data_IF_860934564106
#
_entry.id   IF_860934564106
#
_cell.length_a   1.000
_cell.length_b   1.000
_cell.length_c   1.000
_cell.angle_alpha   90.00
_cell.angle_beta   90.00
_cell.angle_gamma   90.00
#
_symmetry.space_group_name_H-M   'P 1'
#
loop_
_entity.id
_entity.type
_entity.pdbx_description
1 polymer ?
#
# COMPACT_ATOMS: atom_id res chain seq x y z
N UNK A 1 -80.53 -27.15 -61.01
CA UNK A 1 -79.62 -28.21 -61.23
C UNK A 1 -78.13 -28.06 -61.50
N UNK A 2 -77.76 -27.23 -62.60
CA UNK A 2 -76.82 -26.74 -63.02
C UNK A 2 -76.00 -25.97 -62.54
N UNK A 3 -77.11 -24.52 -61.64
CA UNK A 3 -76.46 -23.37 -61.09
C UNK A 3 -76.24 -24.23 -59.35
N UNK A 4 -76.72 -25.09 -58.81
CA UNK A 4 -76.24 -25.74 -57.76
C UNK A 4 -75.42 -26.23 -57.45
N UNK A 5 -74.47 -26.85 -58.50
CA UNK A 5 -73.17 -27.98 -59.19
C UNK A 5 -72.29 -26.86 -59.14
N UNK A 6 -72.00 -25.93 -59.77
CA UNK A 6 -70.99 -24.69 -59.86
C UNK A 6 -70.93 -24.29 -58.78
N UNK A 7 -72.13 -23.66 -57.75
CA UNK A 7 -72.11 -22.93 -56.64
C UNK A 7 -71.14 -24.06 -56.04
N UNK A 8 -71.22 -25.27 -55.70
CA UNK A 8 -70.84 -26.52 -54.67
C UNK A 8 -69.45 -26.41 -55.24
N UNK A 9 -68.57 -26.75 -56.40
CA UNK A 9 -67.88 -26.84 -57.04
C UNK A 9 -66.70 -24.77 -56.42
N UNK A 10 -67.05 -24.12 -56.38
CA UNK A 10 -66.58 -23.17 -56.81
C UNK A 10 -66.36 -23.04 -54.73
N UNK A 11 -67.78 -23.33 -53.77
CA UNK A 11 -67.58 -23.68 -52.57
C UNK A 11 -65.89 -24.60 -51.81
N UNK A 12 -66.35 -25.68 -52.52
CA UNK A 12 -64.71 -26.57 -52.63
C UNK A 12 -63.96 -26.13 -52.80
N UNK A 13 -63.52 -24.98 -53.95
CA UNK A 13 -62.65 -24.55 -54.07
C UNK A 13 -62.09 -23.37 -53.28
N UNK A 14 -62.48 -23.43 -52.73
CA UNK A 14 -62.71 -21.77 -51.77
C UNK A 14 -62.26 -22.27 -50.70
N UNK A 15 -62.89 -23.65 -50.06
CA UNK A 15 -62.70 -24.10 -48.86
C UNK A 15 -61.50 -25.29 -49.24
N UNK A 16 -60.77 -25.80 -49.78
CA UNK A 16 -59.46 -26.25 -49.87
C UNK A 16 -58.34 -25.26 -50.12
N UNK A 17 -58.59 -23.73 -50.90
CA UNK A 17 -57.81 -22.89 -51.03
C UNK A 17 -57.37 -21.97 -49.56
N UNK A 18 -58.79 -22.21 -48.17
CA UNK A 18 -58.40 -21.57 -46.92
C UNK A 18 -57.76 -22.81 -46.45
N UNK A 19 -58.13 -23.84 -46.64
CA UNK A 19 -57.51 -24.88 -45.68
C UNK A 19 -55.60 -25.03 -46.38
N UNK A 20 -56.06 -24.73 -47.12
CA UNK A 20 -53.62 -24.30 -47.62
C UNK A 20 -53.89 -23.41 -47.09
N UNK A 21 -53.94 -22.27 -46.81
CA UNK A 21 -53.50 -20.85 -46.37
C UNK A 21 -53.60 -20.73 -44.62
N UNK A 22 -54.29 -22.03 -44.28
CA UNK A 22 -54.10 -22.15 -42.50
C UNK A 22 -53.32 -22.99 -42.44
N UNK A 23 -52.83 -23.99 -43.57
CA UNK A 23 -51.76 -25.48 -43.03
C UNK A 23 -50.45 -24.11 -43.47
N UNK A 24 -50.09 -23.08 -44.17
CA UNK A 24 -49.14 -22.51 -44.50
C UNK A 24 -48.87 -21.43 -43.31
N UNK A 25 -50.23 -21.39 -42.54
CA UNK A 25 -49.85 -19.61 -41.75
C UNK A 25 -49.64 -20.56 -40.25
N UNK A 26 -50.18 -21.96 -40.63
CA UNK A 26 -49.71 -22.87 -39.12
C UNK A 26 -48.01 -23.17 -39.12
N UNK A 27 -47.69 -23.51 -40.34
CA UNK A 27 -45.77 -23.46 -40.43
C UNK A 27 -45.13 -22.55 -40.74
N UNK A 28 -45.63 -21.34 -40.86
CA UNK A 28 -44.69 -20.07 -40.37
C UNK A 28 -44.73 -19.75 -39.34
N UNK A 29 -45.82 -19.79 -38.64
CA UNK A 29 -45.72 -19.52 -37.26
C UNK A 29 -45.13 -20.55 -36.05
N UNK A 30 -44.97 -21.36 -36.76
CA UNK A 30 -44.29 -22.31 -35.93
C UNK A 30 -42.48 -22.12 -36.21
N UNK A 31 -42.30 -21.74 -37.46
CA UNK A 31 -41.08 -21.59 -37.85
C UNK A 31 -40.73 -20.34 -37.14
N UNK A 32 -40.87 -19.33 -36.77
CA UNK A 32 -41.09 -17.77 -36.03
C UNK A 32 -40.59 -18.68 -34.87
N UNK A 33 -41.82 -19.24 -34.07
CA UNK A 33 -41.60 -19.86 -33.06
C UNK A 33 -40.09 -20.59 -32.54
N UNK A 34 -40.05 -21.21 -33.16
CA UNK A 34 -38.80 -21.89 -33.10
C UNK A 34 -37.97 -20.98 -33.27
N UNK A 35 -37.57 -20.30 -34.25
CA UNK A 35 -36.36 -19.62 -33.86
C UNK A 35 -36.51 -18.41 -32.93
N UNK A 36 -37.21 -17.80 -32.48
CA UNK A 36 -37.81 -17.56 -31.77
C UNK A 36 -37.34 -18.01 -30.37
N UNK A 37 -37.67 -19.21 -30.13
CA UNK A 37 -37.09 -20.12 -28.96
C UNK A 37 -36.07 -20.17 -28.66
N UNK A 38 -35.03 -20.49 -30.29
CA UNK A 38 -34.04 -20.48 -29.90
C UNK A 38 -32.82 -19.27 -29.89
N UNK A 39 -33.20 -18.54 -30.21
CA UNK A 39 -32.39 -17.01 -30.07
C UNK A 39 -32.83 -16.81 -28.66
N UNK A 40 -33.45 -16.98 -27.95
CA UNK A 40 -33.91 -16.98 -26.48
C UNK A 40 -32.93 -17.63 -25.64
N UNK A 41 -32.86 -19.47 -26.50
CA UNK A 41 -32.09 -20.18 -25.74
C UNK A 41 -30.31 -19.33 -25.32
N UNK A 42 -30.17 -19.48 -27.22
CA UNK A 42 -28.89 -18.73 -27.34
C UNK A 42 -28.40 -17.80 -25.79
N UNK A 43 -29.38 -16.73 -25.99
CA UNK A 43 -29.52 -15.38 -25.19
C UNK A 43 -29.16 -15.84 -23.98
N UNK A 44 -30.29 -17.05 -23.09
CA UNK A 44 -29.62 -17.51 -21.88
C UNK A 44 -28.57 -17.84 -21.75
N UNK A 45 -27.62 -18.76 -22.51
CA UNK A 45 -26.80 -19.34 -22.54
C UNK A 45 -25.61 -17.84 -22.35
N UNK A 46 -25.25 -17.21 -23.37
CA UNK A 46 -24.49 -16.21 -23.29
C UNK A 46 -25.03 -14.66 -22.38
N UNK A 47 -25.67 -14.87 -20.97
CA UNK A 47 -25.40 -14.33 -20.22
C UNK A 47 -25.55 -15.24 -18.94
N UNK A 48 -25.71 -16.47 -18.93
CA UNK A 48 -25.27 -17.51 -17.84
C UNK A 48 -23.51 -17.05 -18.19
N UNK A 49 -23.58 -17.37 -18.94
CA UNK A 49 -21.88 -17.63 -19.44
C UNK A 49 -20.96 -16.35 -19.18
N UNK A 50 -21.48 -14.90 -19.30
CA UNK A 50 -21.06 -13.85 -18.86
C UNK A 50 -21.33 -13.54 -17.51
N UNK A 51 -22.81 -13.81 -16.55
CA UNK A 51 -22.93 -14.38 -15.18
C UNK A 51 -21.59 -15.15 -14.56
N UNK A 52 -20.97 -16.24 -14.84
CA UNK A 52 -20.12 -16.77 -14.06
C UNK A 52 -19.05 -16.48 -14.96
N UNK A 53 -18.50 -15.77 -15.22
CA UNK A 53 -17.07 -15.15 -15.75
C UNK A 53 -17.50 -13.76 -15.21
N UNK A 54 -18.18 -12.73 -15.03
CA UNK A 54 -18.66 -12.34 -13.86
C UNK A 54 -18.13 -11.94 -12.44
N UNK A 55 -18.91 -13.19 -12.15
CA UNK A 55 -18.42 -13.94 -10.44
C UNK A 55 -16.99 -14.02 -9.92
N UNK A 56 -16.69 -14.88 -11.11
CA UNK A 56 -15.45 -15.37 -11.57
C UNK A 56 -14.26 -13.85 -10.66
N UNK A 57 -14.76 -12.90 -11.81
CA UNK A 57 -13.80 -11.66 -11.99
C UNK A 57 -13.88 -11.07 -10.83
N UNK A 58 -15.11 -10.49 -10.27
CA UNK A 58 -15.20 -10.19 -8.77
C UNK A 58 -15.08 -10.76 -7.95
N UNK A 59 -15.15 -12.50 -7.52
CA UNK A 59 -14.24 -12.97 -6.68
C UNK A 59 -12.52 -13.20 -6.80
N UNK A 60 -12.20 -12.97 -7.57
CA UNK A 60 -10.89 -12.68 -7.65
C UNK A 60 -10.51 -11.10 -7.36
N UNK A 61 -10.77 -10.15 -7.86
CA UNK A 61 -10.57 -8.19 -7.34
C UNK A 61 -10.92 -8.51 -6.01
N UNK A 62 -11.96 -9.21 -5.47
CA UNK A 62 -12.39 -9.12 -3.84
C UNK A 62 -11.12 -9.73 -2.97
N UNK A 63 -10.76 -11.07 -3.41
CA UNK A 63 -9.30 -11.62 -2.83
C UNK A 63 -7.89 -11.19 -2.86
N UNK A 64 -7.52 -10.51 -4.13
CA UNK A 64 -6.44 -9.48 -4.32
C UNK A 64 -6.64 -8.44 -3.34
N UNK A 65 -7.82 -7.89 -3.08
CA UNK A 65 -8.19 -6.64 -2.48
C UNK A 65 -7.45 -6.76 -1.19
N UNK A 66 -8.44 -8.03 -0.48
CA UNK A 66 -8.43 -8.07 0.68
C UNK A 66 -7.00 -8.90 1.21
N UNK A 67 -5.74 -9.32 0.73
CA UNK A 67 -5.08 -9.63 0.43
C UNK A 67 -4.02 -8.73 0.69
N UNK A 68 -4.14 -7.50 0.06
CA UNK A 68 -3.06 -6.50 -0.16
C UNK A 68 -3.49 -5.27 1.45
N UNK A 69 -4.69 -5.28 1.75
CA UNK A 69 -5.19 -4.83 2.50
C UNK A 69 -4.68 -5.38 3.78
N UNK A 70 -4.73 -6.89 3.88
CA UNK A 70 -3.99 -7.67 5.05
C UNK A 70 -2.63 -7.43 5.13
N UNK A 71 -2.03 -7.44 3.83
CA UNK A 71 -0.50 -7.18 3.91
C UNK A 71 -0.07 -5.21 4.20
N UNK A 72 -0.85 -4.73 3.94
CA UNK A 72 -1.09 -3.08 4.61
C UNK A 72 -0.59 -2.86 5.54
N UNK A 73 -2.27 -3.98 6.45
CA UNK A 73 -2.24 -3.96 8.00
C UNK A 73 -0.88 -4.42 8.77
N UNK A 74 -0.34 -5.48 8.38
CA UNK A 74 0.80 -5.83 8.69
C UNK A 74 1.98 -5.16 8.65
N UNK A 75 2.36 -4.91 7.91
CA UNK A 75 3.19 -3.93 7.48
C UNK A 75 3.48 -2.23 8.01
N UNK A 76 1.94 -1.96 8.43
CA UNK A 76 2.04 -0.55 9.44
C UNK A 76 2.04 -0.88 10.47
N UNK A 77 1.52 -2.07 11.66
CA UNK A 77 2.01 -2.55 12.36
C UNK A 77 3.57 -2.83 12.40
N UNK A 78 4.28 -3.38 11.78
CA UNK A 78 5.86 -3.75 11.88
C UNK A 78 6.55 -1.92 11.86
N UNK A 79 6.24 -1.52 11.41
CA UNK A 79 6.32 0.35 11.06
C UNK A 79 6.64 0.48 12.36
N UNK A 80 5.28 0.58 12.73
CA UNK A 80 5.09 1.05 14.16
C UNK A 80 5.62 0.25 15.12
N UNK A 81 6.00 -0.87 15.34
CA UNK A 81 6.62 -1.38 16.46
C UNK A 81 7.89 -0.70 16.20
N UNK A 82 8.51 -0.82 14.85
CA UNK A 82 10.00 -0.57 14.62
C UNK A 82 10.22 1.42 15.20
N UNK A 83 9.53 1.79 14.87
CA UNK A 83 9.04 3.49 15.61
C UNK A 83 9.22 3.16 17.20
N UNK A 84 8.76 2.97 17.45
CA UNK A 84 8.31 2.21 19.35
C UNK A 84 9.73 1.69 19.91
N UNK A 85 10.44 1.13 18.79
CA UNK A 85 11.43 0.45 19.31
C UNK A 85 13.29 1.60 19.07
N UNK A 86 12.38 2.51 17.89
CA UNK A 86 13.72 3.64 17.87
C UNK A 86 13.54 4.46 19.01
N UNK A 87 12.52 4.79 19.63
CA UNK A 87 11.93 5.61 20.49
C UNK A 87 12.61 5.23 21.34
N UNK A 88 12.19 3.83 22.01
CA UNK A 88 12.68 3.38 23.55
C UNK A 88 14.51 3.75 23.29
N UNK A 89 14.76 3.06 22.46
CA UNK A 89 16.57 2.99 22.37
C UNK A 89 17.20 4.96 22.88
N UNK A 90 16.82 5.54 21.75
CA UNK A 90 17.01 7.11 21.93
C UNK A 90 16.90 7.64 23.15
N UNK A 91 15.42 7.21 24.33
CA UNK A 91 14.76 7.66 25.57
C UNK A 91 15.96 6.61 26.21
N UNK A 92 16.44 5.69 26.22
CA UNK A 92 17.48 4.96 26.77
C UNK A 92 19.08 6.08 27.04
N UNK A 93 19.64 5.94 25.61
CA UNK A 93 20.41 7.31 25.54
C UNK A 93 20.37 8.76 26.31
N UNK A 94 19.31 9.06 26.09
CA UNK A 94 18.89 9.86 26.77
C UNK A 94 18.60 10.35 28.23
N UNK A 95 18.26 9.40 28.66
CA UNK A 95 18.40 9.11 30.03
C UNK A 95 19.48 8.33 30.81
N UNK A 96 20.47 8.06 30.16
CA UNK A 96 21.97 7.53 30.48
C UNK A 96 22.59 8.67 31.39
N UNK A 97 23.42 8.01 32.38
CA UNK A 97 23.62 8.74 33.39
C UNK A 97 24.98 9.82 32.66
N UNK A 98 25.23 11.23 33.82
CA UNK A 98 26.02 11.74 33.51
C UNK A 98 27.36 11.80 32.88
N UNK A 99 28.06 10.60 33.70
CA UNK A 99 29.18 9.63 33.57
C UNK A 99 29.39 9.11 32.29
N UNK A 100 28.27 8.37 31.98
CA UNK A 100 28.42 7.60 30.31
C UNK A 100 28.13 8.95 29.47
N UNK A 101 26.94 9.38 29.29
CA UNK A 101 27.62 11.20 28.50
C UNK A 101 28.46 11.49 28.10
N UNK A 102 29.22 12.16 29.10
CA UNK A 102 30.82 12.70 29.18
C UNK A 102 31.69 11.29 28.52
N UNK A 103 31.73 10.25 28.89
CA UNK A 103 32.32 9.05 28.14
C UNK A 103 32.08 9.04 27.01
N UNK A 104 30.82 9.42 26.39
CA UNK A 104 30.49 8.91 24.82
C UNK A 104 30.82 10.46 24.09
N UNK A 105 30.55 11.67 24.54
CA UNK A 105 31.12 12.74 23.92
C UNK A 105 32.80 13.02 24.17
N UNK A 106 33.43 12.22 24.63
CA UNK A 106 34.65 12.52 25.02
C UNK A 106 35.10 11.61 23.05
N UNK A 107 34.27 10.69 23.27
CA UNK A 107 34.77 9.70 22.02
C UNK A 107 34.14 9.95 20.99
N UNK A 108 33.33 10.96 20.79
CA UNK A 108 32.51 12.19 19.87
C UNK A 108 33.50 12.94 19.39
N UNK A 109 33.65 13.63 20.09
CA UNK A 109 34.86 14.79 20.03
C UNK A 109 36.56 14.31 19.40
N UNK A 110 36.80 13.08 20.05
CA UNK A 110 37.80 12.31 19.28
C UNK A 110 37.78 11.49 18.11
N UNK A 111 36.82 11.58 17.54
CA UNK A 111 36.46 10.78 16.35
C UNK A 111 36.21 11.84 15.36
N UNK A 112 36.15 12.82 15.80
CA UNK A 112 35.60 14.28 14.49
C UNK A 112 36.93 15.01 14.67
N UNK A 113 38.23 15.00 15.85
CA UNK A 113 39.46 16.12 15.57
C UNK A 113 39.86 15.99 14.17
N UNK A 114 39.98 14.23 13.35
CA UNK A 114 40.03 14.27 11.95
C UNK A 114 39.59 15.13 11.15
N UNK A 115 38.85 15.63 11.85
CA UNK A 115 37.82 16.52 10.54
C UNK A 115 37.66 17.99 10.75
N UNK A 116 37.68 18.13 12.28
CA UNK A 116 37.31 19.41 12.71
C UNK A 116 38.72 19.53 13.65
N UNK A 117 39.94 19.84 13.77
CA UNK A 117 40.54 20.66 15.11
C UNK A 117 40.32 21.34 15.69
N UNK A 118 40.66 20.85 17.17
CA UNK A 118 40.27 21.94 18.10
C UNK A 118 38.63 22.30 18.07
N UNK A 119 37.50 21.23 17.82
CA UNK A 119 36.18 21.47 17.49
C UNK A 119 36.00 22.97 18.92
N UNK A 120 34.86 23.87 18.92
CA UNK A 120 33.95 24.14 19.49
C UNK A 120 32.76 23.17 19.70
N UNK A 121 32.22 22.82 20.77
CA UNK A 121 31.12 21.99 21.07
C UNK A 121 30.03 22.64 21.32
N UNK A 122 28.73 22.81 20.31
CA UNK A 122 27.64 22.75 20.76
C UNK A 122 26.54 21.90 21.66
N UNK A 123 26.35 22.27 22.66
CA UNK A 123 25.69 20.81 23.72
C UNK A 123 24.03 21.77 24.13
N UNK A 124 23.16 20.99 24.66
CA UNK A 124 21.89 21.35 25.14
C UNK A 124 22.29 22.03 26.82
N UNK A 125 21.36 23.13 26.47
CA UNK A 125 21.61 24.16 27.47
C UNK A 125 21.41 23.77 29.23
N UNK A 126 20.42 22.25 28.89
CA UNK A 126 20.58 21.34 30.13
C UNK A 126 21.93 20.51 30.81
N UNK A 127 23.03 20.00 29.73
CA UNK A 127 24.07 19.68 29.89
C UNK A 127 25.01 20.11 31.16
N UNK A 128 25.73 20.01 31.87
CA UNK A 128 26.88 20.65 32.53
C UNK A 128 28.33 20.23 32.36
N UNK A 129 28.16 20.72 31.11
CA UNK A 129 29.48 20.05 30.33
C UNK A 129 30.79 21.27 30.60
N UNK A 130 31.92 21.03 30.48
CA UNK A 130 33.08 22.15 30.32
C UNK A 130 33.87 21.52 29.29
N UNK A 131 34.68 22.83 29.07
CA UNK A 131 35.24 22.82 27.68
C UNK A 131 36.84 21.67 28.40
N UNK A 132 36.94 21.72 29.09
CA UNK A 132 38.41 21.49 29.77
C UNK A 132 37.81 19.67 30.20
N UNK A 133 36.71 18.72 30.07
CA UNK A 133 35.78 17.98 30.38
C UNK A 133 36.20 17.12 29.12
N UNK A 134 35.65 17.94 28.14
CA UNK A 134 35.27 17.39 26.86
C UNK A 134 36.65 17.34 25.86
N UNK A 135 37.68 18.58 26.01
CA UNK A 135 39.02 18.56 25.52
C UNK A 135 39.13 19.75 23.83
N UNK A 136 37.78 20.88 24.10
CA UNK A 136 37.39 20.93 23.36
C UNK A 136 37.79 22.33 23.55
N UNK A 137 38.05 23.70 22.29
CA UNK A 137 38.15 24.88 22.59
C UNK A 137 37.33 26.12 23.05
N UNK A 138 35.76 25.43 22.89
CA UNK A 138 34.22 26.00 23.74
C UNK A 138 33.44 25.47 24.13
N UNK A 139 32.67 25.43 24.65
CA UNK A 139 31.02 24.81 25.38
C UNK A 139 30.37 25.83 25.10
N UNK A 140 29.18 26.12 24.06
CA UNK A 140 27.78 26.41 23.92
C UNK A 140 26.74 26.14 24.18
N UNK A 141 26.10 26.43 24.73
CA UNK A 141 24.60 26.20 25.10
C UNK A 141 23.84 26.70 23.90
N UNK A 142 23.04 25.83 23.17
CA UNK A 142 22.39 25.68 22.15
C UNK A 142 21.08 24.70 22.37
N UNK A 143 19.88 25.86 22.27
CA UNK A 143 18.38 25.21 22.51
C UNK A 143 18.08 23.93 21.32
N UNK A 144 19.25 24.11 20.38
CA UNK A 144 18.57 23.27 19.12
C UNK A 144 19.18 22.17 19.20
N UNK A 145 20.33 21.73 19.95
CA UNK A 145 20.55 20.89 20.50
C UNK A 145 19.69 19.64 21.70
N UNK A 146 19.17 18.97 21.19
CA UNK A 146 17.93 18.35 22.60
C UNK A 146 19.40 17.44 22.95
N UNK A 147 20.12 16.27 22.78
CA UNK A 147 21.00 15.56 22.93
C UNK A 147 21.64 15.37 22.26
N UNK A 148 23.07 14.93 22.79
CA UNK A 148 24.35 15.40 22.28
C UNK A 148 24.93 16.37 21.94
N UNK A 149 25.57 16.37 21.27
CA UNK A 149 26.38 17.50 20.67
C UNK A 149 26.64 17.73 19.18
N UNK A 150 27.03 18.99 19.03
CA UNK A 150 27.36 19.56 17.56
C UNK A 150 28.91 20.21 17.26
N UNK A 151 29.37 19.65 16.67
CA UNK A 151 30.79 20.19 16.75
C UNK A 151 31.18 21.06 15.31
N UNK A 152 31.49 22.01 15.68
CA UNK A 152 31.75 22.99 14.83
C UNK A 152 32.87 23.58 14.88
N UNK A 153 33.84 23.98 13.63
CA UNK A 153 34.91 24.80 13.67
C UNK A 153 35.28 26.42 14.02
N UNK A 154 36.18 26.82 14.11
CA UNK A 154 36.41 28.05 14.63
C UNK A 154 35.57 28.80 13.66
N UNK A 155 35.42 28.84 12.68
CA UNK A 155 35.10 29.56 11.83
C UNK A 155 33.46 29.29 11.56
N UNK A 156 32.81 28.14 11.84
CA UNK A 156 31.87 27.93 11.81
C UNK A 156 31.62 27.74 10.21
N UNK A 157 32.49 27.02 9.36
CA UNK A 157 32.31 26.73 8.10
C UNK A 157 32.00 25.16 8.00
N UNK A 158 32.58 24.76 9.08
CA UNK A 158 32.63 23.48 9.11
C UNK A 158 31.43 22.71 10.27
N UNK A 159 30.51 21.55 10.14
CA UNK A 159 29.54 21.25 11.27
C UNK A 159 29.71 20.03 11.69
N UNK A 160 29.76 19.26 11.96
CA UNK A 160 29.75 17.60 12.32
C UNK A 160 28.72 16.87 13.38
N UNK A 161 27.08 17.05 13.15
CA UNK A 161 26.40 16.43 13.77
C UNK A 161 26.55 15.10 14.89
N UNK A 162 26.89 15.15 15.76
CA UNK A 162 26.87 14.08 17.09
C UNK A 162 25.78 13.80 17.62
N UNK A 163 24.59 14.93 17.92
CA UNK A 163 23.14 14.41 18.48
C UNK A 163 23.20 12.66 18.50
N UNK A 164 22.62 12.54 19.56
CA UNK A 164 22.09 10.73 19.86
C UNK A 164 20.88 10.64 18.47
N UNK A 165 20.23 11.11 18.14
CA UNK A 165 19.24 10.73 17.12
C UNK A 165 19.72 10.84 15.50
N UNK A 166 21.01 11.46 15.56
CA UNK A 166 21.42 11.61 14.02
C UNK A 166 22.30 10.50 14.10
N UNK A 167 23.06 10.06 15.54
CA UNK A 167 24.10 8.96 15.46
C UNK A 167 23.07 7.59 15.73
N UNK A 168 21.94 7.77 15.98
CA UNK A 168 20.94 6.27 16.35
C UNK A 168 20.13 6.18 14.72
N UNK A 169 19.67 7.52 14.65
CA UNK A 169 19.36 7.15 12.45
C UNK A 169 20.07 6.06 12.10
N UNK A 170 21.45 6.80 11.75
CA UNK A 170 22.55 6.44 10.95
C UNK A 170 23.04 4.65 11.36
N UNK A 171 23.14 4.37 12.53
CA UNK A 171 23.12 3.43 13.00
C UNK A 171 21.75 2.17 12.87
N UNK A 172 20.53 2.61 13.18
CA UNK A 172 19.49 2.28 12.25
C UNK A 172 19.38 1.71 11.40
N UNK A 173 19.19 2.70 9.92
CA UNK A 173 19.25 2.59 8.85
C UNK A 173 20.12 1.74 8.20
N UNK A 174 21.38 1.70 9.09
CA UNK A 174 22.33 0.20 8.79
C UNK A 174 22.25 -1.02 8.97
N UNK A 175 21.11 -0.87 9.87
CA UNK A 175 21.20 -2.25 10.58
C UNK A 175 19.64 -2.66 10.47
N UNK A 176 18.52 -2.34 9.74
CA UNK A 176 17.40 -2.19 9.58
C UNK A 176 16.76 -3.83 9.25
N UNK A 177 17.69 -4.41 8.45
CA UNK A 177 17.70 -5.23 8.03
C UNK A 177 17.64 -6.47 9.45
N UNK A 178 18.17 -6.42 10.07
CA UNK A 178 18.67 -7.23 10.89
C UNK A 178 17.71 -7.08 12.14
N UNK A 179 17.63 -5.96 12.46
CA UNK A 179 16.47 -5.70 13.14
C UNK A 179 15.03 -6.03 13.02
N UNK A 180 14.71 -5.69 11.30
CA UNK A 180 13.46 -6.65 10.86
C UNK A 180 13.38 -8.02 11.51
N UNK A 181 14.69 -8.79 10.91
CA UNK A 181 14.65 -10.29 10.91
C UNK A 181 14.54 -10.76 12.68
N UNK A 182 15.26 -10.53 13.58
CA UNK A 182 15.10 -10.50 15.03
C UNK A 182 13.25 -10.51 15.72
N UNK A 183 12.67 -8.97 15.08
CA UNK A 183 12.03 -8.24 15.76
C UNK A 183 10.48 -9.75 15.23
N UNK A 184 10.69 -9.92 13.79
CA UNK A 184 9.37 -9.81 13.22
C UNK A 184 10.21 -11.68 12.48
N UNK A 185 11.16 -12.53 12.77
CA UNK A 185 11.26 -13.73 11.46
C UNK A 185 11.67 -13.99 10.76
#
# INVERSE_FOLDING_TARGET
MALDSVTKEITAAAEQTVAKLRDEQAKETAAIQAQADDQISEMKKNEEKKLAEGKKTLARQERSSAELESKKLVLSKKKEILSEAFDAALAALEGATDKQKLAWYKAMVKSAEEVIPDPKALVSPKEKITAAQLGVSEVVPDSQVQSGLILQSADGTVEVDMQFRTILQSVWDSNIKQLSAILFG
#
